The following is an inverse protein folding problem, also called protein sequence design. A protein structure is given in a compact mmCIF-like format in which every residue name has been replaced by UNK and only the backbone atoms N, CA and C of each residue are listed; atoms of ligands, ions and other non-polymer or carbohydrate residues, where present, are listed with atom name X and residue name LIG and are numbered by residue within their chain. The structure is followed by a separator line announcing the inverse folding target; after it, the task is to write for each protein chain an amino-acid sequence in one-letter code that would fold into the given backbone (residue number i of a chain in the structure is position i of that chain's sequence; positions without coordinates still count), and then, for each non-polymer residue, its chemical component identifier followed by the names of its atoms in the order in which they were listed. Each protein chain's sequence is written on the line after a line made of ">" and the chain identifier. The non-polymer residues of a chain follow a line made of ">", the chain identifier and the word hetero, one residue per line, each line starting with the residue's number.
data_IF_419193544535
#
_entry.id   IF_419193544535
#
_cell.length_a   1.000
_cell.length_b   1.000
_cell.length_c   1.000
_cell.angle_alpha   90.00
_cell.angle_beta   90.00
_cell.angle_gamma   90.00
#
_symmetry.space_group_name_H-M   'P 1'
#
loop_
_entity.id
_entity.type
_entity.pdbx_description
1 polymer ?
#
# COMPACT_ATOMS: atom_id res chain seq x y z
N UNK A 1 -40.92 -52.32 -32.01
CA UNK A 1 -40.88 -50.93 -30.91
C UNK A 1 -39.60 -51.16 -30.04
N UNK A 2 -38.87 -50.12 -29.07
CA UNK A 2 -37.55 -50.15 -29.20
C UNK A 2 -36.99 -50.88 -27.09
N UNK A 3 -36.27 -50.68 -26.84
CA UNK A 3 -35.26 -50.21 -25.86
C UNK A 3 -34.01 -50.51 -25.69
N UNK A 4 -32.90 -49.73 -25.65
CA UNK A 4 -31.99 -48.90 -25.21
C UNK A 4 -31.77 -49.95 -24.16
N UNK A 5 -30.42 -50.16 -23.94
CA UNK A 5 -29.70 -50.65 -22.63
C UNK A 5 -28.03 -50.21 -22.65
N UNK A 6 -27.95 -49.15 -22.90
CA UNK A 6 -26.22 -48.13 -22.60
C UNK A 6 -25.99 -49.19 -21.64
N UNK A 7 -24.26 -48.67 -21.23
CA UNK A 7 -23.16 -48.64 -20.14
C UNK A 7 -23.27 -49.31 -19.12
N UNK A 8 -21.98 -49.88 -19.07
CA UNK A 8 -21.11 -49.70 -18.42
C UNK A 8 -19.18 -50.63 -18.45
N UNK A 9 -18.39 -49.49 -19.04
CA UNK A 9 -16.98 -49.54 -18.77
C UNK A 9 -16.76 -49.28 -17.27
N UNK A 10 -15.61 -50.28 -16.62
CA UNK A 10 -15.65 -49.97 -15.29
C UNK A 10 -15.28 -48.69 -15.05
N UNK A 11 -15.24 -48.13 -13.95
CA UNK A 11 -14.22 -46.86 -13.67
C UNK A 11 -12.39 -46.61 -13.65
N UNK A 12 -12.19 -45.88 -14.41
CA UNK A 12 -10.94 -45.52 -15.01
C UNK A 12 -10.77 -45.03 -13.37
N UNK A 13 -8.91 -45.37 -13.13
CA UNK A 13 -8.20 -45.43 -11.96
C UNK A 13 -7.97 -43.89 -12.08
N UNK A 14 -8.65 -43.40 -10.61
CA UNK A 14 -8.38 -41.92 -10.01
C UNK A 14 -6.62 -41.81 -10.18
N UNK A 15 -6.23 -41.51 -10.90
CA UNK A 15 -4.78 -40.82 -10.85
C UNK A 15 -5.06 -39.53 -9.64
N UNK A 16 -3.99 -40.32 -8.28
CA UNK A 16 -4.13 -39.48 -7.22
C UNK A 16 -3.36 -37.86 -7.72
N UNK A 17 -4.56 -36.78 -7.15
CA UNK A 17 -3.59 -35.59 -7.65
C UNK A 17 -2.64 -35.69 -6.41
N UNK A 18 -1.59 -35.03 -7.14
CA UNK A 18 -0.25 -35.13 -6.21
C UNK A 18 -0.61 -33.50 -5.42
N UNK A 19 -1.56 -33.73 -4.42
CA UNK A 19 -1.58 -32.68 -3.54
C UNK A 19 -0.26 -31.76 -3.47
N UNK A 20 -0.28 -30.65 -3.92
CA UNK A 20 0.85 -29.80 -4.76
C UNK A 20 1.10 -29.69 -2.85
N UNK A 21 2.04 -29.85 -2.59
CA UNK A 21 2.94 -29.35 -1.09
C UNK A 21 3.10 -28.26 -0.82
N UNK A 22 2.46 -27.58 0.41
CA UNK A 22 2.58 -26.45 0.60
C UNK A 22 3.81 -25.55 0.37
N UNK A 23 4.40 -24.79 -0.87
CA UNK A 23 4.97 -24.43 -0.78
C UNK A 23 5.84 -23.33 0.24
N UNK A 24 7.15 -23.71 1.26
CA UNK A 24 7.53 -22.83 2.12
C UNK A 24 7.53 -21.45 1.56
N UNK A 25 7.20 -20.25 1.77
CA UNK A 25 7.29 -19.38 1.49
C UNK A 25 8.59 -19.08 2.23
N UNK A 26 9.62 -18.51 1.09
CA UNK A 26 10.87 -17.18 2.27
C UNK A 26 10.57 -16.44 2.96
N UNK A 27 10.83 -16.08 4.05
CA UNK A 27 10.63 -14.85 5.09
C UNK A 27 10.87 -13.58 4.48
N UNK A 28 11.41 -13.30 3.21
CA UNK A 28 11.47 -12.68 2.60
C UNK A 28 10.29 -12.06 2.23
N UNK A 29 9.33 -12.56 1.98
CA UNK A 29 7.82 -12.04 1.57
C UNK A 29 6.90 -12.26 2.46
N UNK A 30 7.02 -12.64 3.82
CA UNK A 30 6.14 -11.86 4.70
C UNK A 30 6.91 -10.76 5.39
N UNK A 31 8.28 -10.14 5.32
CA UNK A 31 8.69 -9.14 5.53
C UNK A 31 8.46 -7.89 4.58
N UNK A 32 8.47 -8.30 3.24
CA UNK A 32 7.91 -7.86 1.93
C UNK A 32 6.04 -7.19 2.58
N UNK A 33 5.56 -7.98 3.01
CA UNK A 33 4.06 -7.88 3.20
C UNK A 33 3.70 -6.78 4.38
N UNK A 34 4.98 -7.02 5.64
CA UNK A 34 4.90 -6.88 6.67
C UNK A 34 4.94 -4.78 6.90
N UNK A 35 6.38 -4.90 5.77
CA UNK A 35 6.58 -3.54 5.10
C UNK A 35 5.82 -2.73 4.54
N UNK A 36 5.29 -3.77 3.54
CA UNK A 36 3.90 -2.48 2.44
C UNK A 36 2.73 -2.44 3.66
N UNK A 37 2.36 -3.18 4.57
CA UNK A 37 1.31 -3.02 5.36
C UNK A 37 1.62 -1.91 5.98
N UNK A 38 2.31 -1.43 6.56
CA UNK A 38 3.14 -0.31 7.02
C UNK A 38 2.41 0.83 6.17
N UNK A 39 2.17 1.09 5.09
CA UNK A 39 1.88 1.97 4.05
C UNK A 39 0.30 1.50 4.42
N UNK A 40 -0.16 0.66 4.57
CA UNK A 40 -1.96 0.36 4.92
C UNK A 40 -2.14 1.22 6.17
N UNK A 41 -1.48 1.10 7.13
CA UNK A 41 -1.58 1.08 8.57
C UNK A 41 -1.69 3.02 8.31
N UNK A 42 -0.73 3.60 7.90
CA UNK A 42 -0.65 4.90 7.88
C UNK A 42 -1.64 5.61 6.88
N UNK A 43 -2.26 4.89 6.31
CA UNK A 43 -3.38 5.70 5.55
C UNK A 43 -4.70 5.13 6.04
N UNK A 44 -4.92 4.48 7.42
CA UNK A 44 -5.40 4.17 8.01
C UNK A 44 -5.86 5.18 9.27
N UNK A 45 -4.18 5.21 9.42
CA UNK A 45 -3.93 6.70 10.67
C UNK A 45 -4.40 8.00 10.59
N UNK A 46 -4.13 8.34 9.10
CA UNK A 46 -4.63 9.94 8.87
C UNK A 46 -5.72 9.80 8.84
N UNK A 47 -6.85 8.57 8.48
CA UNK A 47 -8.07 8.82 8.13
C UNK A 47 -9.04 8.61 9.55
N UNK A 48 -8.26 8.13 10.16
CA UNK A 48 -9.09 7.99 11.98
C UNK A 48 -8.43 9.10 12.41
N UNK A 49 -7.51 9.50 13.00
CA UNK A 49 -7.32 10.64 13.72
C UNK A 49 -7.82 11.81 13.66
N UNK A 50 -7.98 12.12 12.19
CA UNK A 50 -8.67 13.52 11.96
C UNK A 50 -9.89 13.89 12.44
N UNK A 51 -10.59 12.51 12.71
CA UNK A 51 -12.24 12.55 13.07
C UNK A 51 -12.02 12.69 14.70
N UNK A 52 -10.72 12.39 15.29
CA UNK A 52 -10.63 13.03 16.65
C UNK A 52 -9.97 14.47 16.78
N UNK A 53 -9.12 14.68 16.31
CA UNK A 53 -8.64 15.98 15.64
C UNK A 53 -9.14 17.38 15.22
N UNK A 54 -10.30 16.65 14.96
CA UNK A 54 -11.32 18.06 14.19
C UNK A 54 -11.32 18.40 15.27
N UNK A 55 -12.16 17.68 16.70
CA UNK A 55 -12.72 18.49 17.73
C UNK A 55 -11.91 19.36 18.09
N UNK A 56 -11.23 19.27 18.52
CA UNK A 56 -10.55 19.88 19.24
C UNK A 56 -9.89 21.07 18.15
N UNK A 57 -9.50 20.98 17.19
CA UNK A 57 -8.83 22.16 16.53
C UNK A 57 -10.21 23.16 16.24
N UNK A 58 -11.73 22.48 16.27
CA UNK A 58 -12.75 23.62 16.23
C UNK A 58 -12.88 24.27 17.33
N UNK A 59 -12.39 23.76 18.60
CA UNK A 59 -12.57 24.53 19.94
C UNK A 59 -11.70 25.37 19.64
N UNK A 60 -10.02 25.01 19.49
CA UNK A 60 -9.17 25.87 19.92
C UNK A 60 -8.66 27.16 18.60
N UNK A 61 -9.34 27.30 17.52
CA UNK A 61 -9.47 27.91 16.13
C UNK A 61 -10.87 28.98 16.48
N UNK A 62 -11.84 28.45 17.00
CA UNK A 62 -13.40 28.80 17.03
C UNK A 62 -13.86 29.01 15.19
N UNK A 63 -13.40 27.30 15.21
CA UNK A 63 -13.43 27.23 13.06
C UNK A 63 -15.28 26.89 13.19
N UNK A 64 -15.75 27.55 12.02
CA UNK A 64 -16.89 27.35 11.46
C UNK A 64 -17.12 26.17 10.68
N UNK A 65 -18.03 24.89 10.89
CA UNK A 65 -17.92 24.10 10.13
C UNK A 65 -17.61 23.51 8.72
N UNK A 66 -17.98 24.68 8.05
CA UNK A 66 -17.51 25.22 6.90
C UNK A 66 -15.95 25.16 6.45
N UNK A 67 -15.17 25.47 7.20
CA UNK A 67 -13.88 25.52 7.52
C UNK A 67 -12.76 23.86 7.78
N UNK A 68 -13.76 23.24 8.56
CA UNK A 68 -13.71 21.83 8.98
C UNK A 68 -13.72 21.22 8.28
N UNK A 69 -14.70 21.21 7.14
CA UNK A 69 -15.34 20.41 6.22
C UNK A 69 -14.31 20.77 4.60
N UNK A 70 -14.06 22.03 4.79
CA UNK A 70 -12.44 21.35 3.85
C UNK A 70 -11.22 21.60 4.14
N UNK A 71 -11.05 21.34 5.39
CA UNK A 71 -9.75 21.57 5.76
C UNK A 71 -9.83 19.02 5.65
N UNK A 72 -10.68 18.82 5.54
CA UNK A 72 -11.08 17.13 5.76
C UNK A 72 -11.00 17.08 3.96
N UNK A 73 -11.97 17.83 3.16
CA UNK A 73 -12.60 17.60 2.08
C UNK A 73 -10.89 17.76 0.81
N UNK A 74 -9.85 18.21 1.37
CA UNK A 74 -8.69 19.45 0.24
C UNK A 74 -7.35 17.65 0.38
N UNK A 75 -7.75 17.23 1.78
CA UNK A 75 -6.63 16.13 1.58
C UNK A 75 -7.23 15.13 0.74
N UNK A 76 -8.86 14.69 0.95
CA UNK A 76 -8.96 13.56 0.04
C UNK A 76 -8.88 14.17 -1.94
N UNK A 77 -9.49 15.79 -2.23
CA UNK A 77 -9.58 15.84 -2.63
C UNK A 77 -7.82 15.91 -3.76
N UNK A 78 -6.41 16.43 -3.22
CA UNK A 78 -5.22 15.70 -3.25
C UNK A 78 -5.14 14.38 -3.41
N UNK A 79 -5.47 13.64 -2.68
CA UNK A 79 -5.66 12.09 -2.82
C UNK A 79 -5.69 11.38 -4.02
N UNK A 80 -7.13 12.12 -4.36
CA UNK A 80 -7.68 11.73 -5.65
C UNK A 80 -6.71 12.44 -6.97
N UNK A 81 -6.67 13.13 -6.97
CA UNK A 81 -5.79 13.79 -7.72
C UNK A 81 -4.18 13.17 -8.47
N UNK A 82 -3.56 12.75 -6.68
CA UNK A 82 -2.13 12.31 -7.14
C UNK A 82 -2.43 10.84 -7.35
N UNK A 83 -3.55 10.13 -6.98
CA UNK A 83 -4.08 8.74 -7.18
C UNK A 83 -4.07 8.33 -8.60
N UNK A 84 -4.47 9.62 -9.32
CA UNK A 84 -4.43 9.46 -10.81
C UNK A 84 -3.08 9.66 -11.37
N UNK A 85 -2.20 10.49 -11.13
CA UNK A 85 -0.99 10.31 -11.50
C UNK A 85 0.14 9.10 -11.10
N UNK A 86 -0.54 9.30 -9.85
CA UNK A 86 0.51 7.79 -9.03
C UNK A 86 1.42 6.59 -10.26
N UNK A 87 0.45 6.10 -10.77
CA UNK A 87 0.62 5.15 -11.84
C UNK A 87 1.93 5.85 -12.84
N UNK A 88 1.84 6.96 -13.41
CA UNK A 88 2.77 7.24 -14.25
C UNK A 88 4.22 7.75 -13.57
N UNK A 89 3.82 7.95 -12.27
CA UNK A 89 5.14 8.55 -11.58
C UNK A 89 5.37 7.00 -10.90
N UNK A 90 5.10 6.08 -10.33
CA UNK A 90 5.65 4.39 -10.02
C UNK A 90 6.13 4.06 -11.57
N UNK A 91 5.60 4.25 -12.19
CA UNK A 91 6.36 3.77 -14.20
C UNK A 91 7.60 4.32 -14.33
N UNK A 92 7.56 5.49 -14.21
CA UNK A 92 8.49 6.29 -14.59
C UNK A 92 9.87 6.05 -13.79
N UNK A 93 9.62 6.54 -12.26
CA UNK A 93 10.70 6.41 -11.37
C UNK A 93 11.18 5.30 -10.33
N UNK A 94 10.05 4.12 -10.08
CA UNK A 94 9.90 2.73 -9.71
C UNK A 94 8.92 3.27 -8.48
N UNK A 95 8.01 1.33 -8.30
CA UNK A 95 7.45 1.68 -7.14
C UNK A 95 8.11 1.76 -5.70
N UNK A 96 8.76 1.30 -5.46
CA UNK A 96 10.20 1.27 -3.93
C UNK A 96 10.87 2.98 -4.03
N UNK A 97 10.57 3.55 -5.29
CA UNK A 97 11.16 5.00 -5.10
C UNK A 97 9.82 6.00 -4.75
N UNK A 98 8.69 5.96 -5.76
CA UNK A 98 7.46 6.71 -5.76
C UNK A 98 7.19 6.37 -3.94
N UNK A 99 7.24 4.86 -3.12
CA UNK A 99 6.86 4.91 -2.19
C UNK A 99 7.43 5.91 -0.81
N UNK A 100 8.70 5.66 -1.04
CA UNK A 100 9.65 6.53 -0.39
C UNK A 100 9.61 7.39 -0.54
N UNK A 101 9.95 8.28 -1.44
CA UNK A 101 9.16 9.94 -1.32
C UNK A 101 7.98 10.21 -1.52
N UNK A 102 6.70 9.16 -1.65
CA UNK A 102 5.30 9.72 -0.64
C UNK A 102 5.67 9.66 0.70
N UNK A 103 6.46 8.70 1.11
CA UNK A 103 6.47 8.24 2.49
C UNK A 103 7.48 9.90 3.30
N UNK A 104 8.46 10.57 2.40
CA UNK A 104 9.27 11.51 3.00
C UNK A 104 8.23 12.93 2.75
N UNK A 105 7.19 13.34 2.08
CA UNK A 105 6.03 13.80 1.85
C UNK A 105 5.39 13.69 3.08
N UNK A 106 4.90 12.42 3.34
CA UNK A 106 3.88 12.20 4.26
C UNK A 106 4.46 12.67 5.69
N UNK A 107 5.75 12.33 5.75
CA UNK A 107 6.30 12.75 6.87
C UNK A 107 6.51 14.50 7.29
N UNK A 108 6.70 15.07 6.33
CA UNK A 108 6.76 16.34 5.96
C UNK A 108 5.89 17.13 6.34
N UNK A 109 4.28 16.74 6.19
CA UNK A 109 2.96 17.02 5.81
C UNK A 109 2.40 17.17 7.61
N UNK A 110 2.77 15.56 8.07
CA UNK A 110 2.59 15.36 9.51
C UNK A 110 3.63 16.58 10.18
N UNK A 111 4.83 16.65 10.13
CA UNK A 111 5.19 17.71 11.01
C UNK A 111 4.65 19.08 10.94
N UNK A 112 4.46 19.16 9.46
CA UNK A 112 3.99 20.58 9.67
C UNK A 112 2.21 20.94 10.31
N UNK A 113 1.96 19.86 9.96
CA UNK A 113 0.24 19.93 10.76
C UNK A 113 0.63 19.90 12.78
N UNK A 114 1.54 19.29 12.99
CA UNK A 114 2.23 19.51 14.41
C UNK A 114 2.42 20.17 14.84
N UNK A 115 3.31 21.25 14.31
CA UNK A 115 3.83 22.51 14.57
C UNK A 115 2.53 23.94 13.98
N UNK A 116 1.42 23.46 13.70
CA UNK A 116 1.03 24.48 13.04
C UNK A 116 0.35 25.71 13.84
N UNK A 117 0.06 26.84 13.56
CA UNK A 117 -0.29 27.79 14.36
C UNK A 117 -1.37 28.70 13.64
N UNK A 118 -1.99 28.24 12.76
CA UNK A 118 -2.67 28.95 12.22
C UNK A 118 -3.62 27.12 11.27
N UNK A 119 -5.03 28.04 10.49
CA UNK A 119 -5.87 27.25 9.82
C UNK A 119 -5.22 26.89 8.37
N UNK A 120 -4.58 27.59 7.72
CA UNK A 120 -3.79 27.71 6.86
C UNK A 120 -2.55 26.79 6.72
N UNK A 121 -1.98 26.67 7.65
CA UNK A 121 -0.54 25.91 7.92
C UNK A 121 -1.07 24.22 8.07
N UNK A 122 -2.25 24.27 8.54
CA UNK A 122 -2.83 23.17 8.84
C UNK A 122 -3.44 22.66 7.55
N UNK A 123 -4.15 23.23 6.53
CA UNK A 123 -4.93 23.01 4.92
C UNK A 123 -3.70 22.91 4.45
N UNK A 124 -2.40 23.33 4.25
CA UNK A 124 -1.30 22.79 3.37
C UNK A 124 -0.80 21.70 4.09
N UNK A 125 -0.23 21.28 5.63
CA UNK A 125 -0.19 20.13 5.50
C UNK A 125 -1.35 19.06 5.43
N UNK A 126 -2.50 19.16 5.13
CA UNK A 126 -3.45 18.30 4.92
C UNK A 126 -3.20 17.86 3.12
N UNK A 127 -3.36 18.83 2.50
CA UNK A 127 -3.01 19.12 1.15
C UNK A 127 -1.91 17.72 0.94
N UNK A 128 -0.85 18.47 1.55
CA UNK A 128 0.85 17.53 1.55
C UNK A 128 0.36 16.37 1.88
N UNK A 129 -0.11 15.85 2.89
CA UNK A 129 -0.28 14.66 3.26
C UNK A 129 -1.38 13.86 2.80
N UNK A 130 -2.12 14.16 2.15
CA UNK A 130 -3.16 13.84 1.03
C UNK A 130 -2.74 13.51 -0.35
N UNK A 131 -1.95 14.16 -0.77
CA UNK A 131 -0.96 13.90 -1.93
C UNK A 131 0.32 12.61 -1.96
N UNK A 132 0.65 12.62 -0.18
CA UNK A 132 1.58 11.57 -0.46
C UNK A 132 0.87 10.08 -0.50
N UNK A 133 -0.94 10.25 0.49
CA UNK A 133 -1.46 9.29 0.27
C UNK A 133 -1.46 8.97 -0.49
N UNK A 134 -2.62 8.98 -1.48
CA UNK A 134 -3.03 9.24 -2.87
C UNK A 134 -2.04 8.42 -3.54
N UNK A 135 -0.60 8.73 -3.84
CA UNK A 135 0.60 7.95 -3.93
C UNK A 135 0.32 6.31 -4.08
N UNK A 136 0.55 6.45 -2.28
CA UNK A 136 0.87 5.51 -1.61
C UNK A 136 0.01 4.30 -1.83
N UNK A 137 -1.39 4.85 -1.72
CA UNK A 137 -2.59 4.01 -1.54
C UNK A 137 -3.07 3.30 -2.74
N UNK A 138 -2.24 3.68 -4.42
CA UNK A 138 -2.24 3.27 -5.51
C UNK A 138 -0.48 2.12 -5.90
N UNK A 139 0.12 2.83 -5.40
CA UNK A 139 1.85 1.89 -5.74
C UNK A 139 1.80 1.39 -4.96
N UNK A 140 1.35 0.97 -3.50
CA UNK A 140 1.12 -0.52 -2.49
C UNK A 140 0.74 -1.42 -2.90
N UNK A 141 -0.70 -1.84 -3.21
CA UNK A 141 -1.18 -2.66 -3.83
C UNK A 141 -0.60 -3.38 -5.25
N UNK A 142 -0.17 -2.05 -5.49
CA UNK A 142 0.65 -2.68 -7.07
C UNK A 142 1.66 -3.38 -6.57
N UNK A 143 2.58 -2.55 -5.70
CA UNK A 143 3.98 -3.72 -5.30
C UNK A 143 3.61 -4.59 -4.79
N UNK A 144 3.12 -4.78 -4.10
CA UNK A 144 2.89 -6.21 -3.07
C UNK A 144 2.67 -6.78 -4.35
N UNK A 145 1.35 -6.75 -5.06
CA UNK A 145 1.31 -7.68 -6.76
C UNK A 145 1.77 -8.21 -7.60
N UNK A 146 2.94 -7.47 -7.48
CA UNK A 146 4.01 -7.83 -8.28
C UNK A 146 5.19 -8.51 -7.62
N UNK A 147 5.11 -8.13 -6.52
CA UNK A 147 6.31 -8.68 -5.39
C UNK A 147 5.96 -10.62 -4.84
N UNK A 148 4.15 -10.54 -4.66
CA UNK A 148 4.13 -11.72 -4.61
C UNK A 148 3.84 -13.31 -5.47
N UNK A 149 3.94 -14.08 -4.67
CA UNK A 149 3.63 -15.22 -5.72
C UNK A 149 1.92 -14.98 -5.85
N UNK A 150 1.92 -16.07 -6.92
CA UNK A 150 0.43 -15.72 -7.31
C UNK A 150 -0.72 -16.67 -6.36
N UNK A 151 -0.20 -17.89 -5.61
CA UNK A 151 -0.68 -18.62 -5.00
C UNK A 151 -1.26 -17.56 -3.23
N UNK A 152 -0.56 -16.97 -3.06
CA UNK A 152 -0.48 -16.09 -1.53
C UNK A 152 -0.93 -14.46 -2.14
N UNK A 153 -0.83 -14.22 -3.36
CA UNK A 153 -1.23 -12.58 -3.82
C UNK A 153 -2.24 -12.22 -2.80
N UNK A 154 -3.50 -12.76 -3.61
CA UNK A 154 -4.97 -12.77 -2.57
C UNK A 154 -4.88 -12.01 -1.21
N UNK A 155 -4.02 -12.87 -0.26
CA UNK A 155 -3.52 -13.34 0.98
C UNK A 155 -2.92 -11.80 1.69
N UNK A 156 -1.78 -11.51 1.03
CA UNK A 156 -1.00 -10.37 1.07
C UNK A 156 -1.71 -9.17 1.09
N UNK A 157 -2.46 -8.36 0.02
CA UNK A 157 -3.60 -7.76 -0.47
C UNK A 157 -4.69 -7.62 0.72
N UNK A 158 -4.97 -8.85 1.13
CA UNK A 158 -5.98 -8.90 2.71
C UNK A 158 -5.49 -8.37 3.24
N UNK A 159 -4.14 -8.51 3.68
CA UNK A 159 -3.26 -8.21 4.63
C UNK A 159 -3.22 -6.63 4.96
N UNK A 160 -2.74 -6.28 3.55
CA UNK A 160 -3.07 -4.73 3.48
C UNK A 160 -3.98 -4.44 4.08
N UNK A 161 -4.87 -4.49 3.63
CA UNK A 161 -6.71 -4.24 4.06
C UNK A 161 -6.69 -3.71 5.75
N UNK A 162 -6.70 -5.27 6.41
CA UNK A 162 -6.47 -5.56 7.26
C UNK A 162 -5.40 -4.30 8.44
N UNK A 163 -4.41 -4.25 7.80
CA UNK A 163 -3.68 -3.04 8.72
C UNK A 163 -3.92 -1.95 8.34
N UNK A 164 -5.07 -1.44 7.24
CA UNK A 164 -5.52 -0.19 7.09
C UNK A 164 -7.10 0.08 8.42
N UNK A 165 -7.78 -1.17 8.33
CA UNK A 165 -8.33 -0.97 9.95
C UNK A 165 -7.90 -1.32 10.64
N UNK A 166 -6.81 -1.72 11.46
CA UNK A 166 -5.93 -1.81 12.23
C UNK A 166 -5.24 -0.34 12.69
N UNK A 167 -4.62 0.27 11.55
CA UNK A 167 -4.55 2.00 11.61
C UNK A 167 -5.80 2.99 11.54
N UNK A 168 -6.92 3.00 11.48
CA UNK A 168 -8.01 3.65 11.72
C UNK A 168 -8.35 3.19 13.58
N UNK A 169 -8.15 1.99 13.93
CA UNK A 169 -8.07 1.63 15.18
C UNK A 169 -7.53 1.94 16.30
N UNK A 170 -6.32 1.72 15.91
CA UNK A 170 -5.77 2.47 16.82
C UNK A 170 -5.40 3.72 16.57
N UNK A 171 -5.63 4.47 15.53
CA UNK A 171 -5.89 6.16 15.61
C UNK A 171 -7.12 6.89 16.24
N UNK A 172 -8.05 5.71 16.79
CA UNK A 172 -8.98 6.30 17.50
C UNK A 172 -8.90 6.03 18.90
N UNK A 173 -8.12 5.26 19.31
CA UNK A 173 -7.30 4.87 20.75
C UNK A 173 -6.95 5.83 21.13
N UNK A 174 -5.77 6.25 20.23
CA UNK A 174 -4.68 7.68 20.46
C UNK A 174 -6.05 8.81 20.48
N UNK A 175 -6.79 8.72 19.44
CA UNK A 175 -7.54 10.07 19.47
C UNK A 175 -8.67 10.22 20.96
N UNK A 176 -8.65 8.85 21.85
CA UNK A 176 -9.19 9.34 22.74
C UNK A 176 -8.12 9.34 23.85
N UNK A 177 -6.97 9.10 23.83
CA UNK A 177 -6.25 9.42 24.96
C UNK A 177 -5.86 10.64 24.92
N UNK A 178 -5.36 11.50 23.55
CA UNK A 178 -4.66 12.82 23.61
C UNK A 178 -5.97 13.73 23.80
N UNK A 179 -7.20 13.15 23.85
CA UNK A 179 -8.45 14.29 23.53
C UNK A 179 -8.05 14.89 24.96
N UNK A 180 -7.94 14.29 26.51
CA UNK A 180 -7.63 15.09 27.86
C UNK A 180 -6.40 16.10 27.51
N UNK A 181 -5.08 15.76 26.80
CA UNK A 181 -4.38 16.42 26.85
C UNK A 181 -4.15 18.37 26.22
N UNK A 182 -3.75 19.65 27.04
CA UNK A 182 -4.01 20.18 26.15
C UNK A 182 -2.79 20.09 24.91
N UNK A 183 -3.50 20.89 23.87
CA UNK A 183 -2.93 21.01 22.62
C UNK A 183 -2.55 19.22 21.84
N UNK A 184 -3.71 18.72 22.58
CA UNK A 184 -3.37 16.91 22.35
C UNK A 184 -3.95 17.14 20.61
N UNK A 185 -4.20 17.81 19.92
CA UNK A 185 -4.40 17.78 18.40
C UNK A 185 -3.24 17.71 17.88
N UNK A 186 -2.28 18.41 18.13
CA UNK A 186 -0.76 18.82 17.89
C UNK A 186 0.03 17.31 17.76
N UNK A 187 0.01 16.60 18.75
CA UNK A 187 0.45 15.59 18.85
C UNK A 187 -0.11 14.06 18.59
N UNK A 188 -1.40 14.48 18.11
CA UNK A 188 -2.34 13.43 16.93
C UNK A 188 -1.74 13.41 15.93
N UNK A 189 -1.67 14.92 15.06
CA UNK A 189 -1.33 14.87 13.63
C UNK A 189 0.57 14.95 13.77
N UNK A 190 0.75 15.31 14.37
CA UNK A 190 2.77 15.18 14.67
C UNK A 190 2.93 13.91 14.76
N UNK A 191 2.31 13.17 15.56
CA UNK A 191 2.84 11.72 15.69
C UNK A 191 2.11 10.78 14.27
N UNK A 192 1.66 11.21 13.45
CA UNK A 192 1.51 10.76 11.91
C UNK A 192 3.14 11.02 11.28
N UNK A 193 4.26 11.41 11.25
CA UNK A 193 5.08 11.67 11.15
C UNK A 193 5.98 10.00 11.35
N UNK A 194 5.39 9.75 12.61
CA UNK A 194 6.16 8.65 12.74
C UNK A 194 6.14 7.37 12.16
N UNK A 195 4.89 6.70 11.32
CA UNK A 195 4.54 5.70 10.73
C UNK A 195 5.35 5.79 9.25
N UNK A 196 5.52 7.57 8.68
CA UNK A 196 5.91 8.17 7.59
C UNK A 196 7.01 7.61 7.69
N UNK A 197 8.12 7.60 9.08
CA UNK A 197 9.83 7.59 8.87
C UNK A 197 9.86 6.07 8.92
N UNK A 198 8.92 5.44 9.75
CA UNK A 198 8.87 4.01 9.85
C UNK A 198 8.77 3.49 8.42
N UNK A 199 8.11 4.05 7.05
CA UNK A 199 7.63 3.27 5.98
C UNK A 199 8.84 3.32 5.23
N UNK A 200 9.51 4.36 5.40
CA UNK A 200 10.74 5.04 4.72
C UNK A 200 12.21 3.79 5.01
N UNK A 201 12.16 3.86 5.83
CA UNK A 201 12.68 3.28 6.52
C UNK A 201 12.91 1.47 6.11
N UNK A 202 11.68 0.93 6.24
CA UNK A 202 11.69 -0.26 6.41
C UNK A 202 11.65 -0.73 4.01
N UNK A 203 10.71 0.48 3.53
CA UNK A 203 11.47 0.06 2.00
C UNK A 203 12.78 0.24 1.72
N UNK A 204 13.65 1.11 2.67
CA UNK A 204 14.93 1.05 2.23
C UNK A 204 15.71 -0.67 2.05
N UNK A 205 15.58 -1.24 2.98
CA UNK A 205 15.22 -2.72 2.59
C UNK A 205 14.70 -3.40 1.64
N UNK A 206 14.19 -2.70 0.96
CA UNK A 206 13.53 -3.84 0.11
C UNK A 206 13.74 -3.37 -0.94
N UNK A 207 13.79 -4.76 -1.91
CA UNK A 207 13.98 -4.56 -3.52
C UNK A 207 12.75 -3.79 -4.02
N UNK A 208 13.44 -3.50 -5.51
CA UNK A 208 12.36 -3.02 -6.55
C UNK A 208 11.80 -3.85 -7.18
N UNK A 209 10.62 -3.60 -7.19
CA UNK A 209 9.71 -4.29 -8.52
C UNK A 209 10.42 -5.49 -9.38
N UNK A 210 10.16 -6.63 -9.40
CA UNK A 210 10.79 -7.52 -10.87
C UNK A 210 10.13 -7.43 -11.94
N UNK A 211 8.90 -6.45 -12.21
CA UNK A 211 8.00 -6.41 -12.95
C UNK A 211 8.63 -4.92 -13.86
N UNK A 212 8.65 -3.87 -12.90
CA UNK A 212 9.29 -2.87 -13.37
C UNK A 212 10.75 -3.11 -13.74
N UNK A 213 11.53 -3.38 -13.37
CA UNK A 213 12.93 -3.62 -13.39
C UNK A 213 12.88 -4.19 -15.15
N UNK A 214 12.09 -5.18 -15.50
CA UNK A 214 12.03 -5.77 -16.66
C UNK A 214 11.53 -4.98 -17.72
N UNK A 215 10.45 -4.03 -17.43
CA UNK A 215 9.96 -2.84 -18.01
C UNK A 215 11.19 -1.68 -18.94
N UNK A 216 11.74 -1.54 -17.24
CA UNK A 216 12.94 -0.77 -17.68
C UNK A 216 14.30 -1.14 -18.66
N UNK A 217 13.94 -2.10 -19.06
CA UNK A 217 14.95 -3.50 -20.12
C UNK A 217 16.47 -3.67 -19.09
N UNK A 218 16.36 -4.15 -17.91
CA UNK A 218 17.00 -4.30 -16.42
C UNK A 218 16.61 -5.53 -16.21
N UNK A 219 16.74 -6.83 -17.13
CA UNK A 219 16.62 -8.09 -17.02
C UNK A 219 17.76 -8.82 -16.31
N UNK A 220 19.04 -8.64 -16.27
CA UNK A 220 19.44 -9.77 -15.08
C UNK A 220 19.33 -8.71 -13.49
N UNK A 221 18.84 -7.49 -13.06
CA UNK A 221 18.71 -7.32 -12.21
C UNK A 221 17.08 -7.78 -11.61
N UNK A 222 16.45 -7.90 -12.49
CA UNK A 222 15.12 -8.23 -12.33
C UNK A 222 14.72 -9.69 -12.09
N UNK A 223 16.03 -11.16 -12.71
CA UNK A 223 16.04 -12.00 -12.34
C UNK A 223 16.84 -12.37 -10.87
N UNK A 224 17.91 -11.75 -10.72
CA UNK A 224 18.29 -11.57 -9.00
C UNK A 224 17.41 -11.20 -8.51
N UNK A 225 16.39 -10.04 -8.51
CA UNK A 225 15.47 -9.47 -7.31
C UNK A 225 14.53 -10.82 -7.40
N UNK A 226 14.12 -11.20 -8.48
CA UNK A 226 12.79 -12.59 -8.50
C UNK A 226 13.56 -13.97 -7.81
N UNK A 227 14.83 -13.98 -7.58
CA UNK A 227 15.67 -14.79 -7.39
C UNK A 227 15.36 -14.83 -5.64
N UNK A 228 15.59 -13.68 -5.41
CA UNK A 228 15.77 -13.61 -3.92
C UNK A 228 14.29 -13.35 -3.46
N UNK A 229 13.55 -12.44 -3.89
CA UNK A 229 12.26 -12.93 -3.28
C UNK A 229 11.20 -14.42 -3.58
N UNK A 230 11.74 -15.10 -4.28
CA UNK A 230 10.79 -16.56 -4.41
C UNK A 230 12.21 -17.49 -3.99
N UNK A 231 12.90 -17.18 -3.46
CA UNK A 231 14.38 -17.80 -2.65
C UNK A 231 14.31 -19.21 -3.18
N UNK A 232 14.61 -19.41 -5.24
CA UNK A 232 14.59 -19.94 -5.88
C UNK A 232 15.34 -19.67 -7.36
N UNK A 233 16.26 -20.70 -7.42
CA UNK A 233 17.38 -20.45 -8.93
C UNK A 233 16.06 -20.40 -10.20
N UNK A 234 14.95 -21.18 -10.14
CA UNK A 234 14.41 -22.03 -10.96
C UNK A 234 13.14 -20.27 -11.78
N UNK A 235 13.59 -19.23 -12.28
CA UNK A 235 12.59 -18.20 -12.29
C UNK A 235 12.69 -17.89 -13.86
N UNK A 236 13.44 -18.44 -14.43
CA UNK A 236 13.29 -18.05 -15.61
C UNK A 236 12.14 -17.81 -16.24
N UNK A 237 11.06 -19.55 -16.25
CA UNK A 237 9.79 -19.00 -16.93
C UNK A 237 8.81 -17.86 -15.80
N UNK A 238 8.85 -17.60 -15.15
CA UNK A 238 7.93 -16.58 -14.50
C UNK A 238 8.78 -15.34 -15.24
N UNK A 239 9.91 -15.63 -15.44
CA UNK A 239 10.37 -14.21 -15.74
C UNK A 239 9.94 -13.90 -17.42
N UNK A 240 10.03 -15.04 -18.21
CA UNK A 240 9.81 -14.59 -19.33
C UNK A 240 8.38 -14.50 -19.57
N UNK A 241 7.17 -14.69 -18.56
CA UNK A 241 5.82 -14.75 -18.63
C UNK A 241 5.79 -12.77 -18.05
N UNK A 242 6.51 -12.49 -17.52
CA UNK A 242 6.37 -11.17 -17.22
C UNK A 242 6.94 -10.24 -18.35
N UNK A 243 8.24 -10.77 -19.04
CA UNK A 243 8.58 -10.11 -20.77
C UNK A 243 7.58 -10.48 -21.51
N UNK A 244 6.80 -11.46 -21.78
CA UNK A 244 5.60 -11.52 -22.68
C UNK A 244 4.43 -10.82 -22.25
N UNK A 245 4.29 -10.56 -21.29
CA UNK A 245 3.06 -10.01 -20.67
C UNK A 245 3.07 -8.46 -20.69
N UNK A 246 4.65 -7.37 -20.59
CA UNK A 246 4.63 -6.41 -21.21
C UNK A 246 5.31 -6.06 -22.40
N UNK A 247 5.55 -6.82 -23.17
CA UNK A 247 5.33 -7.06 -24.94
C UNK A 247 3.70 -6.96 -25.29
N UNK A 248 2.89 -7.50 -24.86
CA UNK A 248 1.98 -7.35 -24.90
C UNK A 248 0.88 -6.12 -24.53
N UNK A 249 1.36 -6.11 -23.53
CA UNK A 249 0.70 -4.59 -22.71
C UNK A 249 1.27 -3.42 -24.23
N UNK A 250 2.08 -3.45 -25.00
CA UNK A 250 3.37 -2.37 -25.53
C UNK A 250 2.12 -2.23 -26.72
N UNK A 251 1.74 -3.68 -27.03
CA UNK A 251 1.28 -3.23 -28.06
C UNK A 251 -0.32 -2.93 -28.44
N UNK A 252 -0.82 -3.19 -27.70
CA UNK A 252 -2.22 -2.97 -27.13
C UNK A 252 -2.35 -1.43 -26.74
N UNK A 253 -1.26 -0.56 -26.44
CA UNK A 253 -1.33 0.58 -26.36
C UNK A 253 -0.95 1.66 -27.10
#
# INVERSE_FOLDING_TARGET
>A
MPSDTSNRVGPAEATGGEQARPKKHPTIIYLLAMCATVGGALFGYDTGIINGANLLIKDEFDLTDAWIEHIVSSAVGAAAVFSLVSGVIADAIGRKTAIMAAAVVFTIGGFVMGIANGKWMLLIGRITVGAAIGIVSSVVPVYVSECSPADIRGRLITLNQLFITLGIWVSAMLAAIFQELDDGWRYMLGLAAVPGVVQFLCFLALPESPRWQVMKNKIPKAKKTLMQIRATSDVNEELERIVQSLEEEKKTK
#
